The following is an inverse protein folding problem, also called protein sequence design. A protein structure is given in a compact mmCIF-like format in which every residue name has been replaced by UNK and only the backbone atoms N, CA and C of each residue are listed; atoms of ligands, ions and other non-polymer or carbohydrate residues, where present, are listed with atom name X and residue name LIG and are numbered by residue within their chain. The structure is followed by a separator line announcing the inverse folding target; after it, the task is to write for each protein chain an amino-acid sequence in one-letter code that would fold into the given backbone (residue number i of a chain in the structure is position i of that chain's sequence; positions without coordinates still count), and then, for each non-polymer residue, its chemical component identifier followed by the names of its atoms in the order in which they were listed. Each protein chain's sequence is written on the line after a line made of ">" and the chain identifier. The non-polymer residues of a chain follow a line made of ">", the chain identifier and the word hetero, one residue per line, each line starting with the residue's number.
data_IF_909616062162
#
_entry.id   IF_909616062162
#
_cell.length_a   1.000
_cell.length_b   1.000
_cell.length_c   1.000
_cell.angle_alpha   90.00
_cell.angle_beta   90.00
_cell.angle_gamma   90.00
#
_symmetry.space_group_name_H-M   'P 1'
#
loop_
_entity.id
_entity.type
_entity.pdbx_description
1 polymer ?
#
# COMPACT_ATOMS: atom_id res chain seq x y z
N UNK A 1 -16.08 -3.60 -74.35
CA UNK A 1 -16.22 -1.84 -74.23
C UNK A 1 -15.56 -2.17 -72.51
N UNK A 2 -14.47 -2.24 -72.41
CA UNK A 2 -13.54 -0.65 -71.89
C UNK A 2 -14.34 -0.63 -70.32
N UNK A 3 -13.39 -0.82 -69.47
CA UNK A 3 -13.03 -0.66 -68.14
C UNK A 3 -12.94 1.09 -67.74
N UNK A 4 -11.90 1.51 -66.36
CA UNK A 4 -11.95 0.69 -65.43
C UNK A 4 -11.87 1.94 -63.91
N UNK A 5 -11.64 1.57 -62.98
CA UNK A 5 -10.91 2.57 -61.76
C UNK A 5 -11.41 3.51 -60.73
N UNK A 6 -11.70 3.66 -59.80
CA UNK A 6 -10.68 3.87 -58.46
C UNK A 6 -11.30 3.22 -57.18
N UNK A 7 -10.20 2.91 -56.58
CA UNK A 7 -10.32 2.11 -55.10
C UNK A 7 -10.05 3.82 -54.07
N UNK A 8 -11.17 3.40 -52.72
CA UNK A 8 -10.08 3.61 -52.04
C UNK A 8 -10.87 3.21 -50.13
N UNK A 9 -10.57 2.26 -49.81
CA UNK A 9 -10.54 1.51 -48.18
C UNK A 9 -10.16 3.04 -47.31
N UNK A 10 -11.30 3.33 -46.36
CA UNK A 10 -10.87 3.38 -45.18
C UNK A 10 -11.54 2.86 -44.46
N UNK A 11 -11.05 2.01 -42.78
CA UNK A 11 -11.43 1.02 -42.18
C UNK A 11 -11.75 2.26 -40.75
N UNK A 12 -13.03 1.58 -39.97
CA UNK A 12 -12.99 1.86 -38.62
C UNK A 12 -14.70 2.03 -38.26
N UNK A 13 -15.27 1.51 -37.44
CA UNK A 13 -15.26 0.91 -36.20
C UNK A 13 -16.26 0.66 -35.38
N UNK A 14 -16.68 -0.94 -35.21
CA UNK A 14 -18.21 -1.17 -34.31
C UNK A 14 -18.62 -0.75 -33.01
N UNK A 15 -19.81 -0.31 -33.17
CA UNK A 15 -20.79 0.16 -32.35
C UNK A 15 -20.50 -0.24 -30.63
N UNK A 16 -21.36 0.69 -30.06
CA UNK A 16 -21.85 0.60 -28.57
C UNK A 16 -21.03 1.17 -27.21
N UNK A 17 -21.65 2.20 -27.30
CA UNK A 17 -21.79 2.56 -25.94
C UNK A 17 -22.39 4.07 -25.45
N UNK A 18 -23.92 4.12 -25.34
CA UNK A 18 -24.58 4.87 -24.84
C UNK A 18 -24.88 4.76 -23.42
N UNK A 19 -24.27 5.81 -22.56
CA UNK A 19 -25.23 6.61 -21.64
C UNK A 19 -24.23 7.43 -20.44
N UNK A 20 -25.10 8.40 -20.30
CA UNK A 20 -24.01 10.34 -20.09
C UNK A 20 -23.05 9.90 -18.54
N UNK A 21 -21.98 10.78 -18.92
CA UNK A 21 -21.22 10.83 -17.50
C UNK A 21 -21.55 12.51 -17.53
N UNK A 22 -21.85 12.78 -15.85
CA UNK A 22 -22.26 14.09 -15.37
C UNK A 22 -20.67 14.26 -15.45
N UNK A 23 -20.43 14.99 -16.58
CA UNK A 23 -19.07 16.00 -17.00
C UNK A 23 -19.97 17.23 -16.96
N UNK A 24 -19.73 18.17 -15.57
CA UNK A 24 -19.05 19.69 -15.41
C UNK A 24 -19.51 20.38 -17.20
N UNK A 25 -20.79 21.12 -17.23
CA UNK A 25 -21.30 21.33 -17.99
C UNK A 25 -22.58 22.11 -17.29
N UNK A 26 -22.37 23.55 -17.04
CA UNK A 26 -21.61 24.71 -17.88
C UNK A 26 -21.42 25.80 -16.21
N UNK A 27 -20.40 26.27 -16.13
CA UNK A 27 -19.92 27.29 -15.56
C UNK A 27 -20.58 28.80 -16.19
N UNK A 28 -21.14 29.75 -16.09
CA UNK A 28 -21.93 30.85 -17.10
C UNK A 28 -21.55 31.80 -15.65
N UNK A 29 -20.65 32.48 -15.42
CA UNK A 29 -20.04 33.82 -15.31
C UNK A 29 -18.27 33.98 -15.17
N UNK A 30 -18.24 34.34 -15.63
CA UNK A 30 -16.69 34.21 -16.19
C UNK A 30 -15.41 35.06 -14.74
N UNK A 31 -14.78 34.75 -14.77
CA UNK A 31 -13.41 35.35 -13.90
C UNK A 31 -13.26 35.14 -12.23
N UNK A 32 -12.27 34.06 -11.87
CA UNK A 32 -11.83 34.50 -10.52
C UNK A 32 -12.39 33.73 -9.42
N UNK A 33 -12.21 32.56 -9.25
CA UNK A 33 -11.94 31.96 -7.95
C UNK A 33 -11.84 32.12 -7.12
N UNK A 34 -12.45 32.09 -5.64
CA UNK A 34 -11.65 32.74 -4.92
C UNK A 34 -11.65 30.93 -3.63
N UNK A 35 -10.23 31.32 -3.03
CA UNK A 35 -10.03 30.05 -2.00
C UNK A 35 -10.97 29.25 -1.68
N UNK A 36 -10.82 27.92 -1.39
CA UNK A 36 -11.11 27.55 -0.29
C UNK A 36 -12.38 27.01 0.21
N UNK A 37 -13.19 25.54 -0.37
CA UNK A 37 -13.51 24.73 0.94
C UNK A 37 -12.64 23.33 0.09
N UNK A 38 -12.54 23.19 1.50
CA UNK A 38 -11.99 21.97 2.20
C UNK A 38 -13.08 20.50 1.28
N UNK A 39 -12.45 19.45 1.31
CA UNK A 39 -12.90 17.96 1.03
C UNK A 39 -12.72 17.57 2.78
N UNK A 40 -13.94 18.17 3.16
CA UNK A 40 -13.93 17.52 4.60
C UNK A 40 -13.66 15.99 4.94
N UNK A 41 -12.74 16.10 5.40
CA UNK A 41 -12.25 14.38 5.90
C UNK A 41 -13.43 13.21 5.13
N UNK A 42 -12.54 12.44 5.25
CA UNK A 42 -12.96 11.08 4.64
C UNK A 42 -12.61 10.56 6.00
N UNK A 43 -14.08 10.33 6.79
CA UNK A 43 -13.95 8.97 8.14
C UNK A 43 -13.37 7.80 7.55
N UNK A 44 -11.88 7.58 7.43
CA UNK A 44 -11.17 5.82 7.31
C UNK A 44 -11.72 5.31 8.63
N UNK A 45 -12.78 4.83 8.64
CA UNK A 45 -13.31 3.37 8.96
C UNK A 45 -12.14 2.55 8.97
N UNK A 46 -11.44 2.23 9.57
CA UNK A 46 -10.27 0.50 9.59
C UNK A 46 -11.61 -0.04 9.24
N UNK A 47 -11.11 -1.02 7.68
CA UNK A 47 -12.24 -1.96 7.53
C UNK A 47 -12.03 -2.85 8.57
N UNK A 48 -13.37 -3.26 9.29
CA UNK A 48 -13.50 -4.59 10.37
C UNK A 48 -13.68 -5.50 9.22
N UNK A 49 -12.90 -6.48 9.37
CA UNK A 49 -12.60 -7.57 8.91
C UNK A 49 -14.11 -8.28 8.85
N UNK A 50 -14.90 -8.29 8.22
CA UNK A 50 -15.94 -9.14 8.41
C UNK A 50 -15.52 -10.08 8.63
N UNK A 51 -16.67 -11.21 9.70
CA UNK A 51 -16.40 -12.66 10.32
C UNK A 51 -16.31 -13.53 8.87
N UNK A 52 -15.74 -14.08 7.68
CA UNK A 52 -15.90 -14.90 7.12
C UNK A 52 -14.90 -14.70 5.91
N UNK A 53 -14.10 -13.33 5.55
CA UNK A 53 -13.43 -13.16 4.38
C UNK A 53 -11.79 -13.00 4.52
N UNK A 54 -11.13 -13.89 5.61
CA UNK A 54 -10.28 -13.75 5.17
C UNK A 54 -9.68 -15.64 4.92
N UNK A 55 -9.27 -15.62 3.87
CA UNK A 55 -8.62 -17.07 3.29
C UNK A 55 -7.39 -17.04 3.74
N UNK A 56 -6.81 -15.94 3.86
CA UNK A 56 -5.44 -15.79 4.00
C UNK A 56 -5.11 -16.04 5.33
N UNK A 57 -3.79 -15.98 5.78
CA UNK A 57 -3.34 -16.18 7.40
C UNK A 57 -3.21 -14.60 7.63
N UNK A 58 -3.33 -14.12 8.65
CA UNK A 58 -3.60 -13.22 10.01
C UNK A 58 -2.23 -12.32 9.95
N UNK A 59 -2.54 -11.53 10.29
CA UNK A 59 -1.24 -10.20 10.02
C UNK A 59 -0.38 -10.62 11.20
N UNK A 60 -0.76 -11.33 12.58
CA UNK A 60 0.07 -12.28 13.13
C UNK A 60 0.77 -13.78 13.28
N UNK A 61 -0.41 -14.01 11.75
CA UNK A 61 0.67 -15.35 11.12
C UNK A 61 1.82 -15.09 10.53
N UNK A 62 1.52 -13.98 9.23
CA UNK A 62 2.64 -13.51 8.46
C UNK A 62 3.57 -12.84 9.36
N UNK A 63 3.86 -12.04 10.77
CA UNK A 63 4.07 -11.86 11.01
C UNK A 63 5.42 -13.17 12.19
N UNK A 64 4.54 -13.45 12.82
CA UNK A 64 5.90 -14.87 13.16
C UNK A 64 6.36 -15.74 11.84
N UNK A 65 5.67 -15.90 10.77
CA UNK A 65 6.41 -16.66 9.97
C UNK A 65 7.85 -15.94 8.79
N UNK A 66 7.55 -14.72 9.29
CA UNK A 66 8.32 -13.64 8.38
C UNK A 66 9.45 -12.79 8.71
N UNK A 67 8.93 -12.45 9.73
CA UNK A 67 9.59 -10.84 10.89
C UNK A 67 10.01 -11.83 12.06
N UNK A 68 9.09 -12.66 12.46
CA UNK A 68 9.67 -12.89 14.18
C UNK A 68 10.86 -14.16 14.32
N UNK A 69 11.65 -14.28 13.15
CA UNK A 69 12.64 -14.88 13.74
C UNK A 69 13.81 -13.84 13.74
N UNK A 70 13.79 -12.92 13.44
CA UNK A 70 15.05 -11.85 13.83
C UNK A 70 14.65 -10.86 14.31
N UNK A 71 13.14 -10.05 14.76
CA UNK A 71 12.64 -9.57 15.78
C UNK A 71 11.86 -9.84 16.59
N UNK A 72 11.92 -9.15 17.81
CA UNK A 72 10.79 -9.68 18.79
C UNK A 72 9.65 -8.50 18.96
N UNK A 73 8.16 -9.55 19.36
CA UNK A 73 7.75 -8.57 19.92
C UNK A 73 6.83 -9.42 21.29
N UNK A 74 6.43 -8.65 22.06
CA UNK A 74 6.71 -9.82 23.95
C UNK A 74 5.35 -10.56 23.78
N UNK A 75 5.91 -11.69 24.22
CA UNK A 75 4.12 -12.46 24.07
C UNK A 75 4.21 -13.12 22.71
N UNK A 76 4.83 -12.60 21.58
CA UNK A 76 4.42 -13.37 20.37
C UNK A 76 5.92 -14.11 19.31
N UNK A 77 6.86 -13.06 19.73
CA UNK A 77 8.46 -13.51 19.08
C UNK A 77 9.51 -13.13 20.05
N UNK A 78 10.43 -14.09 19.68
CA UNK A 78 11.95 -13.57 20.32
C UNK A 78 12.74 -13.48 19.63
N UNK A 79 12.33 -13.14 18.39
CA UNK A 79 13.94 -12.83 17.41
C UNK A 79 14.48 -11.65 17.78
N UNK A 80 16.11 -11.83 17.94
CA UNK A 80 17.21 -10.66 18.64
C UNK A 80 17.96 -10.52 17.67
N UNK A 81 17.65 -10.70 16.18
CA UNK A 81 18.80 -9.99 15.28
C UNK A 81 18.67 -8.38 14.43
N UNK A 82 17.19 -8.47 14.73
CA UNK A 82 16.62 -6.90 14.58
C UNK A 82 16.58 -6.52 15.37
N UNK A 83 15.75 -5.11 15.98
CA UNK A 83 15.15 -4.22 16.45
C UNK A 83 13.82 -4.99 17.34
N UNK A 84 13.63 -4.75 18.54
CA UNK A 84 12.50 -5.27 19.20
C UNK A 84 11.16 -3.56 18.96
N UNK A 85 10.04 -4.93 18.28
CA UNK A 85 9.13 -4.12 18.02
C UNK A 85 7.87 -3.93 18.70
N UNK A 86 8.18 -4.40 19.91
CA UNK A 86 6.60 -4.52 20.57
C UNK A 86 5.88 -3.18 21.09
N UNK A 87 6.88 -2.03 20.76
CA UNK A 87 6.35 -0.84 21.04
C UNK A 87 6.39 0.45 19.78
N UNK A 88 6.45 -0.52 18.40
CA UNK A 88 7.28 0.27 17.87
C UNK A 88 6.01 1.15 16.57
N UNK A 89 4.63 1.07 17.09
CA UNK A 89 3.63 1.61 17.28
C UNK A 89 3.77 3.40 17.75
N UNK A 90 4.85 3.54 18.89
CA UNK A 90 4.93 4.51 19.45
C UNK A 90 6.16 5.25 18.87
N UNK A 91 6.90 5.09 17.88
CA UNK A 91 7.96 5.39 17.67
C UNK A 91 8.18 5.89 16.23
N UNK A 92 7.10 5.19 15.62
CA UNK A 92 7.21 4.88 14.00
C UNK A 92 5.51 5.50 13.80
N UNK A 93 5.49 5.92 12.51
CA UNK A 93 4.28 6.01 11.79
C UNK A 93 4.51 4.71 10.73
N UNK A 94 2.58 4.48 10.17
CA UNK A 94 2.69 3.60 8.81
C UNK A 94 4.06 3.39 7.82
N UNK A 95 4.27 4.78 7.73
CA UNK A 95 4.77 5.31 6.25
C UNK A 95 5.90 4.59 6.55
N UNK A 96 6.93 5.12 7.59
CA UNK A 96 7.87 4.14 7.86
C UNK A 96 7.90 3.01 7.76
N UNK A 97 6.86 1.98 9.02
CA UNK A 97 6.34 0.98 8.77
C UNK A 97 7.10 0.05 7.62
N UNK A 98 5.92 0.62 6.45
CA UNK A 98 5.98 0.36 5.10
C UNK A 98 7.16 0.55 4.39
N UNK A 99 7.83 1.84 4.30
CA UNK A 99 9.03 2.03 3.66
C UNK A 99 10.41 0.99 3.92
N UNK A 100 9.95 0.92 5.52
CA UNK A 100 11.05 -0.07 6.58
C UNK A 100 11.11 -1.71 5.59
N UNK A 101 9.60 -2.35 5.42
CA UNK A 101 9.60 -3.32 4.63
C UNK A 101 10.13 -3.53 3.22
N UNK A 102 9.52 -2.98 2.63
CA UNK A 102 9.96 -2.12 1.35
C UNK A 102 11.12 -2.00 0.80
N UNK A 103 12.05 -0.88 1.73
CA UNK A 103 13.27 -0.64 1.29
C UNK A 103 14.31 -0.74 3.06
N UNK A 104 13.89 -1.83 3.64
CA UNK A 104 15.05 -1.82 5.04
C UNK A 104 16.65 -1.42 4.80
N UNK A 105 16.76 -0.80 3.93
CA UNK A 105 18.24 -0.17 4.02
C UNK A 105 18.26 1.59 3.94
N UNK A 106 16.90 1.89 3.42
CA UNK A 106 16.40 3.23 3.14
C UNK A 106 16.73 4.19 4.53
N UNK A 107 16.39 3.61 5.52
CA UNK A 107 16.70 4.39 7.13
C UNK A 107 17.01 3.19 8.17
N UNK A 108 17.99 3.22 8.50
CA UNK A 108 18.27 1.92 9.45
C UNK A 108 18.10 2.67 11.28
N UNK A 109 17.02 1.42 11.55
CA UNK A 109 17.09 1.89 13.11
C UNK A 109 18.41 2.18 14.18
N UNK A 110 18.79 2.93 14.88
CA UNK A 110 19.63 3.25 15.69
C UNK A 110 20.15 2.05 16.39
N UNK A 111 19.40 1.24 16.65
CA UNK A 111 20.20 -0.13 17.98
C UNK A 111 19.41 -1.61 17.84
N UNK A 112 20.34 -2.03 17.49
CA UNK A 112 19.77 -3.62 17.27
C UNK A 112 20.20 -4.21 19.00
N UNK A 113 19.99 -5.55 19.00
CA UNK A 113 20.65 -6.05 20.67
C UNK A 113 21.65 -6.27 20.49
N UNK A 114 22.43 -6.21 19.60
CA UNK A 114 23.99 -6.51 19.11
C UNK A 114 24.73 -4.90 19.16
N UNK A 115 24.09 -3.88 19.11
CA UNK A 115 24.57 -2.77 19.15
C UNK A 115 24.07 -1.77 17.85
N UNK A 116 24.70 -0.99 17.11
CA UNK A 116 24.04 -0.70 15.81
C UNK A 116 23.83 -1.79 14.79
N UNK A 117 22.68 -1.39 14.26
CA UNK A 117 22.03 -2.63 13.11
C UNK A 117 22.53 -2.53 12.27
N UNK A 118 23.19 -3.50 11.55
CA UNK A 118 23.91 -3.80 10.08
C UNK A 118 23.25 -4.01 9.29
N UNK A 119 23.44 -2.87 7.85
CA UNK A 119 23.19 -3.41 6.90
C UNK A 119 23.00 -4.37 5.97
N UNK A 120 21.65 -4.79 5.41
CA UNK A 120 21.63 -6.09 4.69
C UNK A 120 21.76 -7.46 5.00
N UNK A 121 21.23 -7.00 6.95
CA UNK A 121 20.69 -8.17 7.19
C UNK A 121 19.41 -8.29 7.43
N UNK A 122 18.34 -7.46 7.33
CA UNK A 122 16.49 -7.28 7.01
C UNK A 122 16.84 -7.83 5.31
N UNK A 123 15.92 -8.68 4.74
CA UNK A 123 15.70 -8.97 3.01
C UNK A 123 15.07 -7.84 2.94
N UNK A 124 15.62 -7.37 1.59
CA UNK A 124 14.86 -6.13 0.88
C UNK A 124 13.90 -6.57 -0.13
N UNK A 125 13.27 -7.84 -0.46
CA UNK A 125 12.75 -8.49 -1.88
C UNK A 125 11.56 -8.71 -0.84
N UNK A 126 10.62 -8.39 0.78
CA UNK A 126 9.42 -8.48 1.07
C UNK A 126 8.31 -8.58 -0.34
N UNK A 127 8.39 -7.41 -0.96
CA UNK A 127 7.25 -7.41 -2.10
C UNK A 127 7.16 -8.16 -2.84
N UNK A 128 7.96 -9.33 -3.10
CA UNK A 128 8.46 -10.53 -3.73
C UNK A 128 8.14 -11.94 -3.30
N UNK A 129 7.52 -11.65 -1.87
CA UNK A 129 7.27 -13.14 -1.22
C UNK A 129 5.90 -12.73 -0.49
N UNK A 130 5.13 -11.33 -0.33
CA UNK A 130 4.47 -11.10 0.25
C UNK A 130 3.27 -10.09 -0.71
N UNK A 131 2.49 -10.39 -0.69
CA UNK A 131 1.39 -9.68 -1.50
C UNK A 131 0.78 -7.93 -0.93
N UNK A 132 0.85 -6.88 -1.83
CA UNK A 132 0.31 -5.86 -1.31
C UNK A 132 -0.39 -5.68 0.09
N UNK A 133 -1.41 -6.50 -0.18
CA UNK A 133 -2.67 -6.56 1.18
C UNK A 133 -1.99 -7.31 2.38
N UNK A 134 -0.92 -8.23 2.39
CA UNK A 134 -0.11 -9.04 2.93
C UNK A 134 1.05 -7.55 4.45
N UNK A 135 1.63 -7.05 3.29
CA UNK A 135 2.20 -5.92 3.68
C UNK A 135 1.60 -4.87 4.14
N UNK A 136 0.09 -4.32 3.59
CA UNK A 136 -0.73 -3.39 4.24
C UNK A 136 -0.82 -4.12 5.69
N UNK A 137 -1.65 -5.04 5.98
CA UNK A 137 -1.68 -6.05 7.28
C UNK A 137 -0.37 -6.23 8.15
N UNK A 138 0.55 -6.17 7.31
CA UNK A 138 1.68 -6.17 8.47
C UNK A 138 1.91 -4.51 8.69
N UNK A 139 1.77 -3.88 8.26
CA UNK A 139 2.02 -2.50 8.24
C UNK A 139 0.53 -2.02 9.61
N UNK A 140 -0.17 -2.22 9.59
CA UNK A 140 -1.68 -2.50 10.18
C UNK A 140 -0.81 -2.69 11.64
N UNK A 141 -0.69 -4.07 11.53
CA UNK A 141 -0.32 -5.00 12.83
C UNK A 141 0.51 -4.34 13.76
N UNK A 142 1.54 -3.82 13.02
CA UNK A 142 3.12 -3.55 13.53
C UNK A 142 2.55 -2.10 13.94
N UNK A 143 1.93 -1.17 13.29
CA UNK A 143 1.51 0.23 13.77
C UNK A 143 0.47 0.04 14.67
N UNK A 144 -0.11 -0.63 15.08
CA UNK A 144 -0.61 -1.11 16.47
C UNK A 144 -0.22 -1.62 17.82
N UNK A 145 1.13 -2.05 17.47
CA UNK A 145 2.54 -2.42 18.49
C UNK A 145 2.70 -1.11 19.33
N UNK A 146 2.20 -0.78 20.45
CA UNK A 146 2.07 0.42 21.94
C UNK A 146 2.27 -0.09 23.03
#
# INVERSE_FOLDING_TARGET
>A
MAAPFVALAVLAAACGAETPTPECLEAQDGSLVPAGCAVEGQPTATPTPTPGETTGPTAQQLFVGTCGSCHAIDGLSTGAVGPDLTQIGDRADAAYIRESILDPNAVMAEACPSGACPSGVMPPNFNEVLSETEIDALVAFLAAQR
#
